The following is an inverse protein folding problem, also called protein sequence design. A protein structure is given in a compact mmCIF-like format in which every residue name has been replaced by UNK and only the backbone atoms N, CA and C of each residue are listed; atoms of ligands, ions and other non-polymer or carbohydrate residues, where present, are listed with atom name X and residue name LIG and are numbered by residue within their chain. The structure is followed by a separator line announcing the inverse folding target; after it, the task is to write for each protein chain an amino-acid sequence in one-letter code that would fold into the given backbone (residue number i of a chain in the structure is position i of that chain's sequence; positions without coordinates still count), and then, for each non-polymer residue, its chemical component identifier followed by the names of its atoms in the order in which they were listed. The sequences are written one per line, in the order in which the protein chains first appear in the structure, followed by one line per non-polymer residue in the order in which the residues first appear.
data_IF_189922855786
#
_entry.id   IF_189922855786
#
_cell.length_a   1.000
_cell.length_b   1.000
_cell.length_c   1.000
_cell.angle_alpha   90.00
_cell.angle_beta   90.00
_cell.angle_gamma   90.00
#
_symmetry.space_group_name_H-M   'P 1'
#
loop_
_entity.id
_entity.type
_entity.pdbx_description
1 polymer ?
#
# COMPACT_ATOMS: atom_id res chain seq x y z
N UNK A 1 22.40 -4.85 -39.63
CA UNK A 1 20.81 -5.52 -39.37
C UNK A 1 20.80 -5.40 -38.55
N UNK A 2 20.35 -4.07 -37.98
CA UNK A 2 19.67 -3.40 -36.45
C UNK A 2 17.97 -3.28 -36.95
N UNK A 3 16.91 -4.21 -36.26
CA UNK A 3 15.66 -3.46 -36.15
C UNK A 3 15.23 -2.54 -35.47
N UNK A 4 15.95 -1.43 -35.01
CA UNK A 4 15.27 -0.47 -34.63
C UNK A 4 13.48 -0.66 -35.19
N UNK A 5 12.86 -0.54 -34.55
CA UNK A 5 11.46 -0.13 -34.83
C UNK A 5 10.43 -0.16 -33.69
N UNK A 6 10.55 1.25 -33.67
CA UNK A 6 9.49 1.69 -32.62
C UNK A 6 7.96 1.84 -33.52
N UNK A 7 7.58 1.07 -32.59
CA UNK A 7 5.85 0.36 -32.67
C UNK A 7 5.04 1.22 -32.33
N UNK A 8 4.23 2.23 -32.98
CA UNK A 8 3.43 3.38 -32.32
C UNK A 8 2.23 3.00 -31.61
N UNK A 9 1.99 3.55 -30.35
CA UNK A 9 1.02 3.60 -29.87
C UNK A 9 -0.73 4.19 -31.11
N UNK A 10 -1.37 3.33 -31.30
CA UNK A 10 -3.07 3.55 -32.14
C UNK A 10 -3.57 2.16 -31.77
N UNK A 11 -3.90 2.35 -30.85
CA UNK A 11 -5.05 1.42 -30.24
C UNK A 11 -6.63 1.83 -30.94
N UNK A 12 -6.59 0.79 -31.87
CA UNK A 12 -8.30 0.01 -31.97
C UNK A 12 -8.96 -0.16 -33.20
N UNK A 13 -7.90 -0.36 -34.36
CA UNK A 13 -7.99 -1.50 -35.84
C UNK A 13 -7.16 -2.21 -35.95
N UNK A 14 -6.97 -3.03 -34.62
CA UNK A 14 -6.32 -3.91 -34.95
C UNK A 14 -5.95 -5.62 -34.20
N UNK A 15 -7.60 -5.98 -34.29
CA UNK A 15 -7.82 -7.31 -33.76
C UNK A 15 -7.78 -8.65 -34.08
N UNK A 16 -8.29 -8.35 -35.53
CA UNK A 16 -7.96 -9.00 -36.63
C UNK A 16 -6.96 -10.04 -37.03
N UNK A 17 -5.72 -8.70 -37.54
CA UNK A 17 -4.80 -8.91 -38.62
C UNK A 17 -3.61 -9.11 -38.10
N UNK A 18 -3.16 -9.17 -36.38
CA UNK A 18 -2.21 -10.24 -35.99
C UNK A 18 -1.83 -11.04 -35.68
N UNK A 19 -2.89 -11.61 -36.26
CA UNK A 19 -3.39 -13.37 -36.41
C UNK A 19 -3.10 -13.89 -37.54
N UNK A 20 -2.61 -13.21 -38.46
CA UNK A 20 -2.55 -13.53 -39.85
C UNK A 20 -1.11 -13.13 -40.44
N UNK A 21 -0.48 -12.21 -39.70
CA UNK A 21 0.84 -12.52 -40.25
C UNK A 21 1.70 -13.29 -39.83
N UNK A 22 1.84 -14.03 -38.75
CA UNK A 22 2.55 -15.39 -38.54
C UNK A 22 2.13 -16.65 -38.75
N UNK A 23 2.93 -16.66 -40.28
CA UNK A 23 2.65 -17.97 -41.06
C UNK A 23 3.63 -18.49 -40.65
N UNK A 24 4.78 -18.33 -39.64
CA UNK A 24 6.05 -19.35 -39.22
C UNK A 24 5.74 -20.44 -38.19
N UNK A 25 4.32 -20.05 -37.46
CA UNK A 25 4.03 -20.70 -36.24
C UNK A 25 3.32 -21.68 -36.24
N UNK A 26 3.72 -23.01 -35.16
CA UNK A 26 2.79 -24.03 -34.93
C UNK A 26 1.04 -23.84 -34.74
N UNK A 27 0.29 -24.57 -34.77
CA UNK A 27 -0.98 -24.18 -35.45
C UNK A 27 -1.46 -23.78 -33.94
N UNK A 28 -0.68 -24.91 -33.19
CA UNK A 28 -1.37 -25.05 -31.51
C UNK A 28 -1.06 -23.41 -31.07
N UNK A 29 0.37 -23.08 -31.47
CA UNK A 29 0.74 -21.69 -30.63
C UNK A 29 -0.05 -21.00 -31.60
N UNK A 30 -0.54 -20.88 -32.40
CA UNK A 30 -1.42 -19.60 -33.14
C UNK A 30 -2.49 -19.57 -32.08
N UNK A 31 -3.40 -21.04 -31.83
CA UNK A 31 -4.69 -20.76 -31.26
C UNK A 31 -4.23 -20.19 -29.83
N UNK A 32 -3.47 -20.60 -29.14
CA UNK A 32 -3.39 -20.25 -27.67
C UNK A 32 -3.11 -18.66 -27.99
N UNK A 33 -2.23 -18.27 -28.59
CA UNK A 33 -2.05 -16.98 -28.73
C UNK A 33 -3.61 -15.99 -29.10
N UNK A 34 -4.42 -16.45 -29.96
CA UNK A 34 -5.83 -16.21 -30.47
C UNK A 34 -6.89 -16.32 -28.66
N UNK A 35 -6.39 -17.09 -28.29
CA UNK A 35 -7.17 -17.59 -27.24
C UNK A 35 -6.86 -16.48 -25.89
N UNK A 36 -5.79 -16.27 -25.17
CA UNK A 36 -4.86 -15.38 -24.46
C UNK A 36 -5.21 -13.53 -24.81
N UNK A 37 -5.44 -13.62 -25.90
CA UNK A 37 -5.88 -12.44 -26.16
C UNK A 37 -7.17 -12.22 -26.60
N UNK A 38 -7.93 -12.95 -26.07
CA UNK A 38 -9.58 -12.98 -26.45
C UNK A 38 -10.05 -11.56 -25.17
N UNK A 39 -10.51 -11.05 -25.57
CA UNK A 39 -11.16 -9.90 -24.56
C UNK A 39 -12.79 -10.74 -23.27
N UNK A 40 -13.04 -12.03 -24.00
CA UNK A 40 -13.65 -12.70 -22.80
C UNK A 40 -13.24 -13.65 -22.23
N UNK A 41 -11.85 -13.98 -22.30
CA UNK A 41 -11.10 -14.78 -21.85
C UNK A 41 -10.14 -14.15 -20.60
N UNK A 42 -9.88 -12.78 -21.03
CA UNK A 42 -9.43 -11.62 -19.74
C UNK A 42 -10.73 -11.41 -19.23
N UNK A 43 -11.55 -11.11 -19.48
CA UNK A 43 -12.57 -11.14 -18.17
C UNK A 43 -13.05 -11.77 -17.78
N UNK A 44 -13.37 -13.28 -18.06
CA UNK A 44 -13.15 -14.40 -17.52
C UNK A 44 -12.44 -15.19 -16.07
N UNK A 45 -11.15 -14.15 -16.46
CA UNK A 45 -10.06 -14.33 -15.46
C UNK A 45 -10.09 -13.10 -14.35
N UNK A 46 -10.27 -11.99 -15.25
CA UNK A 46 -10.57 -11.31 -13.94
C UNK A 46 -11.45 -11.74 -12.99
N UNK A 47 -12.78 -12.14 -13.45
CA UNK A 47 -13.61 -12.53 -12.83
C UNK A 47 -13.65 -13.62 -11.41
N UNK A 48 -12.73 -14.33 -12.22
CA UNK A 48 -12.11 -15.41 -11.44
C UNK A 48 -11.57 -15.20 -10.59
N UNK A 49 -10.40 -13.99 -10.70
CA UNK A 49 -9.90 -13.09 -9.33
C UNK A 49 -10.46 -12.04 -8.32
N UNK A 50 -11.56 -11.75 -9.06
CA UNK A 50 -12.73 -11.17 -8.21
C UNK A 50 -13.29 -12.14 -6.88
N UNK A 51 -13.81 -12.97 -7.83
CA UNK A 51 -14.80 -14.41 -6.97
C UNK A 51 -13.13 -15.12 -6.09
N UNK A 52 -12.33 -15.00 -6.05
CA UNK A 52 -11.36 -15.58 -5.03
C UNK A 52 -10.49 -14.70 -3.86
N UNK A 53 -10.46 -13.63 -4.17
CA UNK A 53 -10.68 -12.62 -3.44
C UNK A 53 -12.10 -12.47 -2.74
N UNK A 54 -12.84 -12.04 -2.97
CA UNK A 54 -14.57 -12.27 -2.53
C UNK A 54 -14.41 -13.69 -1.39
N UNK A 55 -14.31 -15.18 -2.22
CA UNK A 55 -14.03 -16.06 -0.95
C UNK A 55 -12.58 -15.80 0.21
N UNK A 56 -11.76 -14.88 -0.10
CA UNK A 56 -10.90 -14.83 1.33
C UNK A 56 -11.94 -13.86 2.26
N UNK A 57 -12.69 -13.21 2.17
CA UNK A 57 -13.53 -12.37 3.01
C UNK A 57 -14.05 -13.32 4.10
N UNK A 58 -14.35 -14.72 3.41
CA UNK A 58 -15.62 -15.67 4.23
C UNK A 58 -14.49 -16.28 5.39
N UNK A 59 -13.17 -16.15 5.29
CA UNK A 59 -11.83 -16.70 5.88
C UNK A 59 -11.82 -15.76 7.42
N UNK A 60 -12.37 -16.13 7.95
CA UNK A 60 -13.06 -15.31 9.41
C UNK A 60 -12.27 -16.32 10.44
N UNK A 61 -11.91 -15.46 11.95
CA UNK A 61 -11.67 -16.48 13.01
C UNK A 61 -12.83 -17.68 13.23
N UNK A 62 -14.17 -17.39 12.92
CA UNK A 62 -15.20 -18.52 12.98
C UNK A 62 -15.52 -19.45 11.99
N UNK A 63 -14.79 -19.35 10.66
CA UNK A 63 -14.66 -20.60 10.02
C UNK A 63 -14.55 -21.86 10.30
N UNK A 64 -13.91 -21.94 11.23
CA UNK A 64 -13.77 -23.14 11.89
C UNK A 64 -14.89 -24.04 12.98
N UNK A 65 -16.22 -23.05 13.27
CA UNK A 65 -17.28 -23.56 13.84
C UNK A 65 -18.51 -23.97 12.47
N UNK A 66 -17.85 -23.96 11.11
CA UNK A 66 -18.41 -23.85 10.35
C UNK A 66 -18.01 -24.86 9.16
N UNK A 67 -17.62 -26.10 9.39
CA UNK A 67 -17.47 -26.99 8.32
C UNK A 67 -18.05 -27.08 6.85
N UNK A 68 -19.22 -26.81 6.81
CA UNK A 68 -19.66 -26.78 5.61
C UNK A 68 -19.16 -25.72 4.54
N UNK A 69 -19.06 -24.67 5.65
CA UNK A 69 -18.35 -23.18 4.64
C UNK A 69 -17.13 -23.46 4.36
N UNK A 70 -16.37 -23.68 5.61
CA UNK A 70 -14.64 -24.71 5.22
C UNK A 70 -14.59 -25.58 4.47
N UNK A 71 -15.43 -26.40 3.84
CA UNK A 71 -15.10 -27.76 2.82
C UNK A 71 -15.82 -27.00 1.50
N UNK A 72 -16.29 -25.71 1.31
CA UNK A 72 -16.61 -25.09 -0.03
C UNK A 72 -15.53 -24.22 -0.12
N UNK A 73 -15.21 -23.35 0.79
CA UNK A 73 -13.96 -22.64 0.35
C UNK A 73 -12.66 -23.51 0.08
N UNK A 74 -12.60 -24.76 0.32
CA UNK A 74 -11.33 -25.36 0.30
C UNK A 74 -11.21 -26.31 -1.39
N UNK A 75 -12.71 -26.48 -1.11
CA UNK A 75 -13.00 -26.67 -2.66
C UNK A 75 -12.98 -25.36 -3.43
N UNK A 76 -13.51 -24.42 -3.65
CA UNK A 76 -13.10 -23.21 -4.60
C UNK A 76 -11.71 -22.52 -4.66
N UNK A 77 -10.75 -22.86 -4.00
CA UNK A 77 -9.57 -22.68 -3.87
C UNK A 77 -8.78 -23.64 -4.90
N UNK A 78 -9.34 -25.10 -4.23
CA UNK A 78 -8.32 -25.74 -5.89
C UNK A 78 -8.76 -25.35 -7.01
N UNK A 79 -10.39 -25.29 -7.44
CA UNK A 79 -10.67 -24.73 -8.47
C UNK A 79 -10.11 -23.67 -9.16
N UNK A 80 -9.64 -22.63 -8.61
CA UNK A 80 -9.28 -21.74 -8.74
C UNK A 80 -7.86 -21.38 -9.11
N UNK A 81 -7.33 -22.46 -8.29
CA UNK A 81 -5.52 -22.94 -7.97
C UNK A 81 -5.55 -23.33 -9.67
N UNK A 82 -6.70 -24.35 -9.63
CA UNK A 82 -6.69 -25.35 -11.23
C UNK A 82 -6.68 -24.33 -12.22
N UNK A 83 -7.71 -23.45 -12.77
CA UNK A 83 -7.75 -22.58 -13.42
C UNK A 83 -6.35 -21.33 -13.37
N UNK A 84 -6.30 -21.26 -13.33
CA UNK A 84 -4.69 -20.37 -13.08
C UNK A 84 -3.68 -21.02 -13.27
N UNK A 85 -3.42 -22.38 -13.15
CA UNK A 85 -2.72 -23.46 -13.77
C UNK A 85 -2.86 -23.39 -14.52
N UNK A 86 -3.91 -23.23 -15.42
CA UNK A 86 -4.37 -23.92 -17.00
C UNK A 86 -3.79 -22.53 -17.59
N UNK A 87 -4.47 -21.21 -17.22
CA UNK A 87 -4.02 -19.93 -17.71
C UNK A 87 -2.42 -19.74 -17.93
N UNK A 88 -1.43 -19.93 -17.00
CA UNK A 88 -0.29 -20.18 -16.86
C UNK A 88 0.26 -21.10 -18.12
N UNK A 89 0.01 -22.25 -18.40
CA UNK A 89 0.19 -23.09 -19.50
C UNK A 89 -0.44 -22.49 -20.58
N UNK A 90 -1.35 -22.09 -20.73
CA UNK A 90 -1.60 -21.61 -21.96
C UNK A 90 -0.50 -20.03 -22.70
N UNK A 91 -0.39 -19.27 -21.72
CA UNK A 91 0.54 -18.20 -21.95
C UNK A 91 1.83 -18.94 -21.79
N UNK A 92 2.75 -19.68 -21.40
CA UNK A 92 4.03 -20.28 -21.85
C UNK A 92 3.99 -20.85 -23.44
N UNK A 93 2.57 -21.65 -23.54
CA UNK A 93 2.30 -21.98 -24.72
C UNK A 93 2.64 -20.84 -26.00
N UNK A 94 1.68 -19.70 -25.60
CA UNK A 94 1.84 -18.62 -26.49
C UNK A 94 2.53 -17.87 -26.65
N UNK A 95 3.20 -17.28 -25.36
CA UNK A 95 4.51 -16.31 -25.69
C UNK A 95 5.80 -16.71 -25.56
N UNK A 96 6.03 -18.43 -24.99
CA UNK A 96 7.04 -19.24 -25.28
C UNK A 96 7.95 -18.39 -23.70
N UNK A 97 8.88 -19.94 -23.10
CA UNK A 97 9.43 -19.40 -21.98
C UNK A 97 10.04 -17.85 -21.82
N UNK A 98 10.97 -18.09 -22.73
CA UNK A 98 12.44 -16.51 -23.04
C UNK A 98 11.10 -15.44 -22.48
N UNK A 99 10.01 -14.99 -23.62
CA UNK A 99 9.48 -13.85 -23.73
C UNK A 99 8.47 -13.51 -22.17
N UNK A 100 8.24 -14.67 -21.99
CA UNK A 100 6.94 -14.85 -20.36
C UNK A 100 7.98 -14.45 -19.34
N UNK A 101 9.48 -15.21 -19.30
CA UNK A 101 9.87 -14.65 -17.82
C UNK A 101 10.94 -13.06 -17.86
N UNK A 102 11.00 -12.59 -18.91
CA UNK A 102 11.29 -11.21 -18.91
C UNK A 102 10.14 -9.86 -19.18
N UNK A 103 8.75 -10.88 -18.63
CA UNK A 103 7.72 -9.49 -18.54
C UNK A 103 7.41 -9.07 -16.99
N UNK A 104 8.34 -9.01 -16.44
CA UNK A 104 7.70 -8.59 -14.58
C UNK A 104 6.64 -8.93 -14.38
N UNK A 105 4.99 -8.56 -14.82
CA UNK A 105 3.51 -9.12 -14.39
C UNK A 105 3.45 -10.59 -15.00
N UNK A 106 4.41 -11.14 -15.84
CA UNK A 106 4.54 -12.04 -15.85
C UNK A 106 4.40 -13.26 -15.07
N UNK A 107 5.99 -12.49 -14.74
CA UNK A 107 6.96 -13.14 -13.41
C UNK A 107 6.15 -13.07 -11.89
N UNK A 108 5.31 -12.10 -12.03
CA UNK A 108 4.53 -11.79 -10.55
C UNK A 108 3.64 -12.78 -10.42
N UNK A 109 2.87 -13.14 -11.66
CA UNK A 109 2.02 -14.11 -12.20
C UNK A 109 1.99 -15.65 -11.72
N UNK A 110 3.52 -15.60 -12.09
CA UNK A 110 3.68 -17.36 -11.69
C UNK A 110 4.40 -17.47 -9.87
N UNK A 111 4.94 -16.43 -9.82
CA UNK A 111 5.64 -16.27 -8.13
C UNK A 111 4.25 -16.32 -7.35
N UNK A 112 2.92 -15.92 -7.77
CA UNK A 112 1.68 -16.10 -6.66
C UNK A 112 1.21 -17.37 -6.98
N UNK A 113 1.56 -18.11 -7.94
CA UNK A 113 0.97 -19.47 -8.25
C UNK A 113 1.77 -20.26 -7.88
N UNK A 114 3.20 -20.48 -8.13
CA UNK A 114 4.12 -21.00 -7.04
C UNK A 114 4.02 -21.22 -5.23
N UNK A 115 3.53 -20.30 -4.68
CA UNK A 115 3.23 -19.70 -3.59
C UNK A 115 1.85 -20.45 -3.11
N UNK A 116 0.63 -20.68 -4.01
CA UNK A 116 -0.64 -21.09 -3.85
C UNK A 116 0.02 -22.19 -4.34
N UNK A 117 0.77 -23.03 -4.65
CA UNK A 117 0.85 -24.79 -5.12
C UNK A 117 1.75 -24.58 -3.84
N UNK A 118 2.35 -24.42 -3.54
CA UNK A 118 3.48 -24.80 -1.96
C UNK A 118 2.77 -24.71 -1.21
N UNK A 119 1.12 -24.01 -0.86
CA UNK A 119 0.41 -23.41 0.03
C UNK A 119 -0.17 -24.73 0.01
N UNK A 120 -0.74 -25.19 -0.75
CA UNK A 120 -1.58 -26.41 -0.86
C UNK A 120 -0.79 -27.90 -0.75
N UNK A 121 0.64 -28.10 -1.48
CA UNK A 121 1.33 -29.02 -0.56
C UNK A 121 1.12 -29.05 1.08
N UNK A 122 1.87 -28.04 1.44
CA UNK A 122 1.97 -27.56 3.21
C UNK A 122 0.81 -28.01 3.96
N UNK A 123 -0.38 -27.97 3.16
CA UNK A 123 -2.07 -27.72 3.67
C UNK A 123 -2.41 -29.61 3.93
N UNK A 124 -1.51 -30.37 2.70
CA UNK A 124 -2.09 -32.00 2.73
C UNK A 124 -0.84 -32.39 3.88
N UNK A 125 0.25 -31.80 4.40
CA UNK A 125 1.14 -32.18 5.46
C UNK A 125 0.74 -31.53 6.95
N UNK A 126 -0.61 -30.69 6.66
CA UNK A 126 -0.86 -30.49 8.34
C UNK A 126 -0.81 -29.36 8.69
N UNK A 127 0.34 -28.38 8.42
CA UNK A 127 0.64 -27.42 8.51
C UNK A 127 -0.44 -25.65 8.44
N UNK A 128 -0.54 -25.07 9.22
CA UNK A 128 -1.95 -23.55 8.75
C UNK A 128 -0.88 -22.71 7.66
N UNK A 129 -1.42 -23.09 6.46
CA UNK A 129 -1.03 -22.32 5.63
C UNK A 129 -2.09 -20.61 5.65
N UNK A 130 -2.55 -20.41 5.73
CA UNK A 130 -3.79 -19.00 5.87
C UNK A 130 -3.15 -17.95 6.20
N UNK A 131 -1.88 -17.46 6.20
CA UNK A 131 -1.23 -16.07 5.97
C UNK A 131 -0.59 -16.27 4.19
N UNK A 132 -0.70 -17.03 3.58
CA UNK A 132 0.18 -17.16 2.09
C UNK A 132 -0.85 -17.27 1.81
N UNK A 133 -2.57 -17.73 1.50
CA UNK A 133 -3.50 -17.31 0.59
C UNK A 133 -4.08 -16.01 0.62
N UNK A 134 -3.56 -14.69 1.58
CA UNK A 134 -3.75 -13.32 1.12
C UNK A 134 -2.85 -12.90 0.24
N UNK A 135 -1.85 -13.65 -0.21
CA UNK A 135 -0.86 -13.16 -1.44
C UNK A 135 -1.46 -13.20 -3.07
N UNK A 136 -2.79 -13.89 -3.19
CA UNK A 136 -3.63 -13.89 -4.53
C UNK A 136 -4.24 -12.60 -4.69
N UNK A 137 -4.59 -11.72 -3.81
CA UNK A 137 -4.58 -9.94 -3.97
C UNK A 137 -3.68 -9.60 -4.54
N UNK A 138 -3.00 -9.70 -4.78
CA UNK A 138 -1.42 -9.18 -5.30
C UNK A 138 -1.35 -9.56 -6.96
N UNK A 139 -2.31 -10.51 -7.31
CA UNK A 139 -2.67 -10.41 -8.97
C UNK A 139 -3.90 -9.48 -9.33
N UNK A 140 -4.39 -8.42 -8.69
CA UNK A 140 -5.31 -7.97 -8.98
C UNK A 140 -5.04 -6.54 -10.03
N UNK A 141 -3.68 -5.93 -9.07
CA UNK A 141 -2.50 -4.74 -9.83
C UNK A 141 -2.10 -5.38 -11.16
N UNK A 142 -2.17 -6.62 -11.33
CA UNK A 142 -1.34 -6.65 -12.31
C UNK A 142 -2.06 -7.12 -13.15
N UNK A 143 -3.70 -7.20 -13.23
CA UNK A 143 -5.33 -6.87 -14.38
C UNK A 143 -5.54 -5.90 -14.75
N UNK A 144 -5.41 -4.79 -13.99
CA UNK A 144 -6.29 -3.77 -14.25
C UNK A 144 -4.83 -2.54 -14.83
N UNK A 145 -5.60 -2.43 -15.86
CA UNK A 145 -4.58 -1.37 -16.36
C UNK A 145 -4.39 -0.21 -15.95
N UNK A 146 -5.37 0.46 -15.33
CA UNK A 146 -4.90 1.40 -14.43
C UNK A 146 -4.28 1.28 -13.30
N UNK A 147 -4.41 0.27 -12.67
CA UNK A 147 -3.56 0.04 -11.51
C UNK A 147 -1.94 -0.07 -11.80
N UNK A 148 -1.45 -1.04 -13.03
CA UNK A 148 -0.33 -1.33 -13.83
C UNK A 148 0.22 0.84 -14.29
N UNK A 149 -0.93 1.23 -14.54
CA UNK A 149 -0.18 2.54 -15.24
C UNK A 149 0.67 3.57 -13.58
N UNK A 150 -0.18 3.15 -12.93
CA UNK A 150 0.06 3.90 -11.50
C UNK A 150 1.09 3.32 -10.90
N UNK A 151 0.88 2.01 -11.27
CA UNK A 151 2.29 1.32 -10.13
C UNK A 151 4.22 1.63 -11.13
N UNK A 152 3.54 1.80 -12.19
CA UNK A 152 4.74 2.13 -13.54
C UNK A 152 5.19 3.40 -12.82
N UNK A 153 4.43 4.85 -12.83
CA UNK A 153 4.38 5.74 -12.41
C UNK A 153 5.17 5.90 -11.55
N UNK A 154 4.70 5.30 -10.55
CA UNK A 154 5.53 4.73 -9.01
C UNK A 154 6.74 4.81 -8.93
N UNK A 155 7.20 3.58 -9.89
CA UNK A 155 8.42 2.88 -9.97
C UNK A 155 9.35 3.54 -10.64
N UNK A 156 9.12 4.65 -11.44
CA UNK A 156 9.91 6.00 -12.18
C UNK A 156 10.31 7.21 -11.39
N UNK A 157 8.89 7.35 -9.95
CA UNK A 157 9.49 8.16 -8.83
C UNK A 157 10.31 7.57 -7.76
N UNK A 158 10.75 6.62 -7.95
CA UNK A 158 11.14 5.92 -6.68
C UNK A 158 13.26 6.00 -6.42
N UNK A 159 13.21 6.31 -7.58
CA UNK A 159 14.99 6.42 -7.42
C UNK A 159 15.27 8.08 -7.04
N UNK A 160 14.48 9.01 -7.28
CA UNK A 160 14.44 10.39 -6.79
C UNK A 160 13.92 10.16 -5.38
N UNK A 161 13.37 9.79 -4.68
CA UNK A 161 12.55 9.54 -3.93
C UNK A 161 13.55 8.61 -2.52
N UNK A 162 14.23 7.67 -3.31
CA UNK A 162 15.22 6.84 -2.29
C UNK A 162 15.84 7.81 -2.03
N UNK A 163 16.68 8.69 -3.09
CA UNK A 163 17.66 9.97 -2.22
C UNK A 163 17.29 10.64 -1.01
N UNK A 164 16.29 11.24 -1.09
CA UNK A 164 15.88 11.88 0.00
C UNK A 164 15.56 11.06 0.97
N UNK A 165 14.75 10.24 0.84
CA UNK A 165 14.62 9.45 2.33
C UNK A 165 16.07 8.46 3.16
N UNK A 166 17.19 8.47 1.93
CA UNK A 166 18.34 8.69 2.97
C UNK A 166 18.63 9.91 3.76
N UNK A 167 18.29 10.93 3.26
CA UNK A 167 18.68 12.06 4.05
C UNK A 167 18.15 12.48 5.34
N UNK A 168 16.52 12.08 5.41
CA UNK A 168 16.04 11.75 6.10
C UNK A 168 16.34 10.94 7.20
N UNK A 169 16.68 9.84 7.19
CA UNK A 169 17.16 8.66 7.57
C UNK A 169 18.00 9.04 8.16
N UNK A 170 19.38 9.37 7.64
CA UNK A 170 20.18 10.22 8.35
C UNK A 170 20.09 11.22 9.32
N UNK A 171 19.20 12.43 8.83
CA UNK A 171 18.92 13.24 10.17
C UNK A 171 18.15 12.59 11.27
N UNK A 172 17.46 11.18 11.34
CA UNK A 172 16.77 10.68 12.23
C UNK A 172 17.89 9.65 13.10
N UNK A 173 18.73 9.42 12.67
CA UNK A 173 19.64 8.63 13.05
C UNK A 173 20.36 9.23 13.85
N UNK A 174 20.85 10.57 13.86
CA UNK A 174 21.16 11.56 15.11
C UNK A 174 20.30 11.30 16.17
N UNK A 175 19.11 12.16 15.90
CA UNK A 175 18.22 11.84 16.75
C UNK A 175 18.03 10.67 17.57
N UNK A 176 17.79 9.36 17.09
CA UNK A 176 18.03 7.98 17.52
C UNK A 176 19.11 7.92 18.37
N UNK A 177 19.99 8.36 17.80
CA UNK A 177 21.40 7.61 18.75
C UNK A 177 21.81 8.76 19.66
N UNK A 178 20.95 10.04 19.52
CA UNK A 178 21.41 11.19 21.08
C UNK A 178 19.90 10.39 22.03
N UNK A 179 18.60 10.05 21.52
CA UNK A 179 17.65 9.50 22.08
C UNK A 179 18.10 7.63 22.49
N UNK A 180 19.16 7.56 22.41
CA UNK A 180 19.58 6.33 22.84
C UNK A 180 20.59 6.44 24.23
N UNK A 181 21.09 7.64 23.82
CA UNK A 181 22.01 8.28 24.82
C UNK A 181 21.05 8.71 26.27
N UNK A 182 19.99 9.53 26.15
CA UNK A 182 19.20 10.04 27.12
C UNK A 182 18.60 9.33 28.02
N UNK A 183 17.90 8.26 27.52
CA UNK A 183 16.53 7.35 27.83
C UNK A 183 16.92 5.89 27.32
N UNK A 184 17.89 5.11 27.03
CA UNK A 184 18.01 3.89 27.24
C UNK A 184 18.14 3.14 28.69
N UNK A 185 16.96 2.49 28.96
CA UNK A 185 17.14 1.30 30.42
C UNK A 185 16.11 2.55 31.12
N UNK A 186 15.72 3.38 30.55
CA UNK A 186 15.24 4.17 32.11
C UNK A 186 13.68 4.48 31.66
N UNK A 187 13.01 3.28 30.61
CA UNK A 187 11.62 3.25 30.23
C UNK A 187 11.07 2.30 31.52
N UNK A 188 11.60 1.55 32.09
CA UNK A 188 11.14 0.29 32.69
C UNK A 188 10.58 0.73 34.12
N UNK A 189 9.29 0.01 34.68
CA UNK A 189 8.69 0.46 35.74
C UNK A 189 7.83 -1.18 36.21
N UNK A 190 7.91 -1.02 37.68
CA UNK A 190 7.16 -1.83 38.07
C UNK A 190 5.57 -1.64 37.90
N UNK A 191 4.63 -2.49 37.55
CA UNK A 191 3.70 -2.08 37.33
C UNK A 191 2.61 -3.95 37.56
N UNK A 192 1.55 -3.57 38.35
CA UNK A 192 0.29 -4.35 38.55
C UNK A 192 -0.45 -5.02 37.55
N UNK A 193 -0.45 -6.56 37.95
CA UNK A 193 -1.13 -7.13 36.27
C UNK A 193 -2.67 -6.86 36.80
N UNK A 194 -2.88 -6.90 38.03
CA UNK A 194 -4.11 -7.12 38.71
C UNK A 194 -5.40 -5.54 38.63
N UNK A 195 -4.39 -4.54 38.71
CA UNK A 195 -5.05 -3.49 39.20
C UNK A 195 -4.79 -2.78 37.83
N UNK A 196 -4.21 -3.12 37.00
CA UNK A 196 -3.45 -2.39 35.28
C UNK A 196 -2.57 -1.34 35.68
N UNK A 197 -2.36 -1.21 36.84
CA UNK A 197 -1.56 -0.13 36.98
C UNK A 197 -0.37 0.10 37.51
N UNK A 198 0.42 1.38 37.88
CA UNK A 198 1.96 1.49 37.90
C UNK A 198 1.82 1.50 39.65
N UNK A 199 3.00 0.92 40.04
CA UNK A 199 3.13 1.03 41.73
C UNK A 199 3.51 1.90 41.77
N UNK A 200 3.55 2.89 42.82
CA UNK A 200 3.37 3.87 43.38
C UNK A 200 5.10 4.18 44.30
N UNK A 201 5.44 5.14 43.58
CA UNK A 201 7.16 5.31 44.51
C UNK A 201 7.38 5.61 46.06
N UNK A 202 5.89 5.46 46.65
CA UNK A 202 6.30 5.11 48.19
C UNK A 202 6.36 3.87 48.96
N UNK A 203 6.12 2.67 47.47
CA UNK A 203 6.02 1.49 48.11
C UNK A 203 7.25 1.06 47.36
N UNK A 204 7.94 1.48 46.40
CA UNK A 204 8.83 0.38 45.20
C UNK A 204 9.47 2.27 44.69
N UNK A 205 10.91 2.30 45.13
CA UNK A 205 12.00 2.95 44.41
C UNK A 205 12.84 2.40 43.29
N UNK A 206 13.30 1.14 43.11
CA UNK A 206 13.90 0.55 42.49
C UNK A 206 13.48 -0.68 41.82
N UNK A 207 14.14 -0.75 40.88
CA UNK A 207 14.01 -2.32 40.26
C UNK A 207 14.07 -3.62 41.63
N UNK A 208 15.21 -3.65 42.22
CA UNK A 208 15.30 -4.33 43.19
C UNK A 208 14.17 -4.38 44.23
N UNK A 209 13.32 -3.40 44.54
CA UNK A 209 12.89 -3.86 45.67
C UNK A 209 11.45 -4.05 44.77
N UNK A 210 11.11 -3.74 43.47
CA UNK A 210 9.92 -4.36 42.68
C UNK A 210 10.31 -5.82 42.63
N UNK A 211 11.44 -6.47 42.56
CA UNK A 211 12.07 -7.88 42.46
C UNK A 211 11.43 -8.70 43.93
N UNK A 212 11.80 -7.49 45.33
CA UNK A 212 11.85 -8.28 46.40
C UNK A 212 10.27 -8.61 46.71
N UNK A 213 9.49 -7.72 46.08
CA UNK A 213 7.74 -8.10 46.14
C UNK A 213 7.38 -9.25 45.90
N UNK A 214 8.03 -9.78 44.43
CA UNK A 214 7.88 -10.98 43.88
C UNK A 214 8.26 -11.99 44.73
N UNK A 215 9.31 -12.30 45.39
CA UNK A 215 9.97 -13.25 46.19
C UNK A 215 9.01 -13.04 47.61
N UNK A 216 8.22 -12.30 47.76
CA UNK A 216 7.14 -12.42 48.98
C UNK A 216 5.92 -12.43 48.67
N UNK A 217 5.89 -13.21 47.46
CA UNK A 217 4.55 -13.93 47.42
C UNK A 217 3.32 -12.79 46.11
N UNK A 218 3.97 -11.82 45.74
CA UNK A 218 3.33 -10.66 45.33
C UNK A 218 3.24 -11.17 43.42
N UNK A 219 3.00 -12.50 43.50
CA UNK A 219 3.05 -12.59 41.31
C UNK A 219 2.69 -12.00 40.65
N UNK A 220 1.24 -10.86 41.21
CA UNK A 220 0.94 -10.06 40.47
C UNK A 220 1.84 -8.81 39.66
N UNK A 221 2.89 -8.78 40.17
CA UNK A 221 3.57 -7.43 40.29
C UNK A 221 5.07 -7.77 39.33
N UNK A 222 5.30 -7.01 38.06
CA UNK A 222 6.37 -7.28 37.28
C UNK A 222 7.10 -5.98 36.85
N UNK A 223 8.26 -5.74 36.66
CA UNK A 223 8.96 -4.95 35.78
C UNK A 223 9.20 -4.66 34.96
N UNK A 224 8.18 -4.37 34.08
CA UNK A 224 7.76 -4.37 32.42
C UNK A 224 8.82 -3.11 31.76
N UNK A 225 9.00 -3.21 30.50
CA UNK A 225 9.43 -2.13 29.26
C UNK A 225 8.40 -1.53 28.89
N UNK A 226 8.25 -0.50 28.55
CA UNK A 226 7.41 0.36 27.35
C UNK A 226 7.75 -0.80 26.43
N UNK A 227 6.41 -0.62 25.39
CA UNK A 227 6.40 -1.40 24.11
C UNK A 227 7.76 -0.52 22.76
N UNK A 228 7.41 0.88 23.25
CA UNK A 228 8.04 2.21 22.27
C UNK A 228 9.28 2.37 23.49
N UNK A 229 10.42 2.46 23.23
CA UNK A 229 11.14 3.17 24.18
C UNK A 229 12.50 3.37 23.34
N UNK A 230 13.65 3.72 23.79
CA UNK A 230 15.39 3.91 23.41
C UNK A 230 16.25 3.27 23.78
N UNK A 231 15.85 1.62 24.04
CA UNK A 231 17.08 0.97 24.42
C UNK A 231 18.16 0.27 23.18
N UNK A 232 17.49 0.44 22.00
CA UNK A 232 18.49 0.07 21.00
C UNK A 232 17.66 1.14 19.85
N UNK A 233 19.00 1.75 19.17
CA UNK A 233 19.16 2.79 17.55
C UNK A 233 17.70 2.42 16.75
N UNK A 234 17.46 0.78 16.17
CA UNK A 234 16.05 0.82 15.95
C UNK A 234 14.68 0.46 16.49
N UNK A 235 14.52 0.41 17.61
CA UNK A 235 13.67 0.96 18.68
C UNK A 235 13.41 2.31 18.72
N UNK A 236 14.39 2.92 19.08
CA UNK A 236 14.23 4.63 19.13
C UNK A 236 13.77 5.19 17.64
N UNK A 237 14.23 4.37 16.38
CA UNK A 237 13.50 5.12 15.34
C UNK A 237 12.40 4.37 15.02
N UNK A 238 11.88 3.46 15.66
CA UNK A 238 10.56 3.25 15.72
C UNK A 238 9.59 4.37 16.93
N UNK A 239 10.23 4.67 18.11
CA UNK A 239 9.86 5.59 19.14
C UNK A 239 9.95 7.15 18.06
N UNK A 240 10.84 7.25 17.38
CA UNK A 240 10.62 8.47 16.24
C UNK A 240 9.82 9.13 15.51
N UNK A 241 9.18 7.76 14.87
CA UNK A 241 8.38 7.63 13.56
C UNK A 241 6.92 7.58 14.26
N UNK A 242 6.64 6.87 15.14
CA UNK A 242 5.43 7.23 16.48
C UNK A 242 5.24 8.27 16.61
N UNK A 243 6.31 9.28 17.46
CA UNK A 243 6.60 11.17 17.46
C UNK A 243 5.99 11.57 16.40
N UNK A 244 6.66 11.13 14.93
CA UNK A 244 6.52 11.80 13.60
C UNK A 244 4.82 11.76 13.07
N UNK A 245 4.69 11.04 13.87
CA UNK A 245 2.92 10.78 12.56
C UNK A 245 2.02 11.39 13.75
N UNK A 246 2.46 11.70 14.63
CA UNK A 246 1.71 11.90 15.76
C UNK A 246 0.38 10.88 16.62
N UNK A 247 0.93 9.96 16.67
CA UNK A 247 -0.22 9.22 17.08
C UNK A 247 0.63 8.28 18.37
N UNK A 248 0.25 8.08 19.20
CA UNK A 248 0.72 7.68 20.35
C UNK A 248 1.75 8.18 20.59
N UNK A 249 2.04 9.47 20.61
CA UNK A 249 3.45 9.75 20.91
C UNK A 249 3.21 10.70 22.46
N UNK A 250 2.25 10.54 22.87
CA UNK A 250 2.23 10.86 24.95
C UNK A 250 2.86 10.10 24.97
N UNK A 251 2.40 8.53 25.27
CA UNK A 251 2.95 7.82 26.25
C UNK A 251 4.63 7.73 26.43
N UNK A 252 5.38 7.99 25.02
CA UNK A 252 6.68 7.92 24.91
C UNK A 252 7.41 9.17 25.30
N UNK A 253 6.47 10.29 25.48
CA UNK A 253 6.85 11.80 26.00
C UNK A 253 6.90 11.54 27.24
N UNK A 254 5.72 11.00 27.94
CA UNK A 254 5.47 11.01 29.44
C UNK A 254 6.56 10.22 30.02
N UNK A 255 6.92 8.79 29.14
CA UNK A 255 7.79 7.97 29.62
C UNK A 255 9.44 8.43 30.16
N UNK A 256 9.70 9.32 28.62
CA UNK A 256 10.74 10.50 28.80
C UNK A 256 11.15 11.35 29.98
N UNK A 257 10.02 12.01 30.48
CA UNK A 257 9.63 13.28 31.50
C UNK A 257 9.69 12.46 32.50
N UNK A 258 9.32 11.68 32.80
CA UNK A 258 9.19 10.80 34.03
C UNK A 258 10.11 9.97 34.40
N UNK A 259 11.24 9.49 32.96
CA UNK A 259 12.43 8.76 33.13
C UNK A 259 13.39 9.69 34.43
N UNK A 260 14.27 9.08 35.10
CA UNK A 260 15.04 9.07 36.24
C UNK A 260 16.00 8.67 35.78
N UNK A 261 16.97 7.35 36.54
CA UNK A 261 17.74 7.01 36.35
C UNK A 261 17.38 5.23 35.90
N UNK A 262 18.57 4.46 35.60
CA UNK A 262 18.42 3.25 34.58
C UNK A 262 18.40 2.44 36.02
N UNK A 263 17.53 1.45 36.16
CA UNK A 263 16.63 0.07 36.73
C UNK A 263 15.73 1.21 38.31
N UNK A 264 15.64 2.25 38.50
CA UNK A 264 15.11 3.30 39.16
C UNK A 264 13.53 3.49 38.81
N UNK A 265 12.57 3.65 39.92
CA UNK A 265 11.12 3.65 39.45
C UNK A 265 10.61 5.01 38.87
N UNK A 266 9.83 5.49 37.55
CA UNK A 266 10.07 6.77 37.23
C UNK A 266 9.07 7.57 37.99
N UNK A 267 9.56 9.01 38.41
CA UNK A 267 8.96 10.00 38.86
C UNK A 267 8.14 10.63 37.98
N UNK A 268 6.86 10.86 38.37
CA UNK A 268 5.62 12.46 37.49
C UNK A 268 7.13 13.62 37.46
N UNK A 269 6.74 13.72 36.36
CA UNK A 269 7.47 15.20 35.95
C UNK A 269 9.17 15.31 36.65
N UNK A 270 9.73 14.34 36.78
CA UNK A 270 11.38 14.21 37.02
C UNK A 270 12.41 15.14 36.21
N UNK A 271 12.09 14.72 35.46
CA UNK A 271 12.96 15.24 33.78
C UNK A 271 12.27 16.42 32.59
N UNK A 272 11.50 17.64 33.19
CA UNK A 272 10.68 18.22 32.17
C UNK A 272 11.48 18.88 31.30
N UNK A 273 12.68 19.02 31.38
CA UNK A 273 13.64 19.45 30.40
C UNK A 273 13.77 18.39 29.22
N UNK A 274 13.42 17.43 28.98
CA UNK A 274 13.29 16.27 28.18
C UNK A 274 11.94 16.68 27.38
N UNK A 275 11.04 17.65 27.49
CA UNK A 275 10.30 18.50 26.12
C UNK A 275 10.83 18.73 25.33
N UNK A 276 11.87 19.36 25.52
CA UNK A 276 12.55 20.08 24.75
C UNK A 276 13.47 19.23 23.45
N UNK A 277 13.71 17.90 23.80
CA UNK A 277 14.44 16.63 22.93
C UNK A 277 13.24 16.66 21.87
N UNK A 278 12.16 16.20 22.05
CA UNK A 278 10.74 16.12 21.05
C UNK A 278 10.65 17.37 20.73
N UNK A 279 10.51 18.32 20.82
CA UNK A 279 10.25 19.49 19.89
C UNK A 279 11.03 19.95 19.35
N UNK A 280 12.51 19.54 19.24
CA UNK A 280 13.31 19.46 18.50
C UNK A 280 13.11 18.89 17.89
N UNK A 281 13.33 17.64 17.96
CA UNK A 281 13.23 16.95 16.95
C UNK A 281 11.42 16.88 15.70
N UNK A 282 10.73 17.16 16.49
CA UNK A 282 9.05 17.84 15.67
C UNK A 282 9.57 18.93 14.66
N UNK A 283 10.64 19.66 15.14
CA UNK A 283 10.92 21.10 14.31
C UNK A 283 12.01 20.68 12.86
N UNK A 284 12.88 20.15 14.10
CA UNK A 284 14.44 19.92 12.66
C UNK A 284 13.85 18.37 12.14
N UNK A 285 13.14 17.59 12.93
CA UNK A 285 13.53 16.08 12.19
C UNK A 285 11.58 15.69 11.91
N UNK A 286 10.96 16.11 11.57
CA UNK A 286 9.51 16.08 11.10
C UNK A 286 9.36 17.19 10.18
N UNK A 287 9.25 18.49 10.95
CA UNK A 287 8.47 20.14 9.79
C UNK A 287 9.69 20.04 8.77
N UNK A 288 10.49 20.18 8.59
CA UNK A 288 11.71 20.31 7.66
C UNK A 288 11.77 19.03 6.66
N UNK A 289 11.96 17.55 7.32
CA UNK A 289 11.92 16.36 6.56
C UNK A 289 10.55 16.52 5.59
N UNK A 290 9.58 16.85 5.77
CA UNK A 290 8.26 16.54 5.47
C UNK A 290 8.03 18.22 3.83
N UNK A 291 8.99 19.01 4.68
CA UNK A 291 8.74 20.06 3.51
C UNK A 291 9.91 19.74 2.44
N UNK A 292 11.12 19.20 2.64
CA UNK A 292 11.82 18.64 1.53
C UNK A 292 11.63 17.42 0.49
N UNK A 293 10.17 16.46 1.35
CA UNK A 293 10.05 15.38 0.72
C UNK A 293 8.70 15.65 -0.21
N UNK A 294 8.16 16.72 0.35
CA UNK A 294 7.26 17.40 -0.35
C UNK A 294 8.03 18.08 -1.59
N UNK A 295 8.65 18.69 -1.52
CA UNK A 295 9.12 19.48 -2.56
C UNK A 295 9.99 18.68 -3.70
N UNK A 296 10.53 17.61 -2.67
CA UNK A 296 11.55 16.60 -4.36
C UNK A 296 10.50 16.08 -4.96
N UNK A 297 9.41 15.70 -4.14
CA UNK A 297 8.24 14.87 -4.66
C UNK A 297 7.45 15.63 -6.06
N UNK A 298 7.26 16.16 -5.68
CA UNK A 298 6.58 17.44 -6.45
C UNK A 298 7.39 17.86 -7.58
N UNK A 299 8.71 18.12 -7.64
CA UNK A 299 9.66 18.54 -8.51
C UNK A 299 9.99 16.98 -9.38
N UNK A 300 9.84 16.07 -9.15
CA UNK A 300 10.03 14.69 -9.40
C UNK A 300 9.01 14.68 -9.84
N UNK A 301 7.84 14.66 -9.73
CA UNK A 301 5.87 14.65 -10.68
C UNK A 301 6.22 15.56 -11.66
N UNK A 302 6.91 16.73 -11.54
CA UNK A 302 6.63 17.60 -12.85
C UNK A 302 7.60 17.52 -13.92
N UNK A 303 8.97 17.20 -13.02
CA UNK A 303 10.30 16.36 -14.33
C UNK A 303 9.66 15.39 -15.38
N UNK A 304 8.99 14.21 -14.82
CA UNK A 304 8.19 13.67 -15.27
C UNK A 304 7.32 13.39 -16.37
N UNK A 305 6.40 14.98 -15.97
CA UNK A 305 5.25 15.46 -16.74
C UNK A 305 5.56 15.84 -18.01
N UNK A 306 6.88 17.27 -17.57
CA UNK A 306 7.73 17.61 -18.67
C UNK A 306 8.21 16.27 -19.63
N UNK A 307 8.60 15.71 -19.09
CA UNK A 307 9.36 14.46 -20.47
C UNK A 307 8.60 13.79 -21.26
N UNK A 308 7.33 13.36 -20.83
CA UNK A 308 6.28 12.67 -21.30
C UNK A 308 5.25 13.55 -22.03
N UNK A 309 5.08 14.79 -21.43
CA UNK A 309 4.31 15.57 -22.37
C UNK A 309 2.53 15.12 -21.62
N UNK A 310 2.08 13.93 -21.05
CA UNK A 310 0.74 13.18 -20.70
C UNK A 310 1.05 13.60 -19.20
N UNK A 311 -0.05 13.74 -18.29
CA UNK A 311 -0.32 13.27 -16.64
C UNK A 311 0.01 11.97 -16.12
N UNK A 312 0.51 12.16 -15.34
CA UNK A 312 1.15 10.89 -14.67
C UNK A 312 0.54 9.45 -14.30
N UNK A 313 -0.47 10.37 -13.77
CA UNK A 313 -1.77 9.34 -13.18
C UNK A 313 -2.68 8.76 -14.07
N UNK A 314 -2.71 8.87 -15.08
CA UNK A 314 -3.90 8.94 -16.30
C UNK A 314 -3.96 7.91 -16.83
N UNK A 315 -4.66 7.26 -16.79
CA UNK A 315 -4.66 6.38 -18.56
C UNK A 315 -5.05 7.01 -20.12
N UNK A 316 -4.81 6.32 -20.88
CA UNK A 316 -5.37 7.32 -22.05
C UNK A 316 -6.50 7.68 -22.51
N UNK A 317 -7.41 6.45 -21.89
CA UNK A 317 -8.59 7.09 -22.54
C UNK A 317 -9.29 7.35 -21.60
N UNK A 318 -8.75 7.38 -20.36
CA UNK A 318 -9.18 9.10 -19.23
C UNK A 318 -8.50 10.43 -20.49
N UNK A 319 -7.58 10.55 -20.37
CA UNK A 319 -7.21 11.52 -20.92
C UNK A 319 -7.65 11.89 -22.16
N UNK A 320 -7.60 10.90 -23.07
CA UNK A 320 -8.81 11.73 -23.84
C UNK A 320 -10.02 11.83 -23.66
N UNK A 321 -10.43 11.35 -22.85
CA UNK A 321 -12.24 12.11 -22.27
C UNK A 321 -12.06 13.08 -21.65
N UNK A 322 -10.98 13.39 -20.32
CA UNK A 322 -10.45 14.71 -20.15
C UNK A 322 -10.28 15.82 -21.35
N UNK A 323 -9.88 15.75 -22.26
CA UNK A 323 -9.37 16.03 -23.31
C UNK A 323 -11.29 17.10 -24.09
N UNK A 324 -12.20 15.98 -24.19
CA UNK A 324 -13.36 16.01 -24.74
C UNK A 324 -13.93 17.24 -23.13
N UNK A 325 -13.72 17.03 -22.31
CA UNK A 325 -14.15 17.68 -20.87
C UNK A 325 -14.01 18.93 -21.26
N UNK A 326 -12.63 19.49 -21.26
CA UNK A 326 -12.11 20.53 -21.41
C UNK A 326 -12.33 21.43 -23.06
N UNK A 327 -12.50 20.58 -23.60
CA UNK A 327 -13.13 21.20 -25.15
C UNK A 327 -14.70 21.87 -24.92
N UNK A 328 -15.38 20.86 -24.40
CA UNK A 328 -16.89 21.46 -24.01
C UNK A 328 -16.97 22.47 -23.52
N UNK A 329 -16.05 22.79 -21.94
CA UNK A 329 -16.17 23.50 -21.22
C UNK A 329 -15.49 24.66 -22.01
N UNK A 330 -14.71 24.71 -22.80
CA UNK A 330 -14.12 25.84 -23.69
C UNK A 330 -14.44 26.64 -24.79
N UNK A 331 -15.47 25.95 -25.25
CA UNK A 331 -16.32 26.14 -26.30
C UNK A 331 -17.22 27.10 -25.51
N UNK A 332 -17.19 28.56 -25.84
CA UNK A 332 -18.09 29.34 -25.70
C UNK A 332 -19.90 28.80 -26.31
N UNK A 333 -20.48 28.55 -25.25
CA UNK A 333 -21.48 27.99 -25.72
C UNK A 333 -22.36 29.51 -26.67
N UNK A 334 -22.61 29.36 -27.99
CA UNK A 334 -23.06 30.10 -29.05
C UNK A 334 -24.53 30.56 -28.59
N UNK A 335 -24.78 31.45 -28.48
CA UNK A 335 -25.86 31.64 -28.35
C UNK A 335 -27.37 31.23 -29.42
N UNK A 336 -28.19 30.62 -28.57
CA UNK A 336 -29.03 30.05 -29.32
C UNK A 336 -29.68 31.28 -30.45
N UNK A 337 -29.65 31.02 -31.70
CA UNK A 337 -30.22 32.13 -32.54
C UNK A 337 -31.84 32.25 -31.90
N UNK A 338 -32.24 33.40 -31.61
CA UNK A 338 -33.52 33.85 -31.44
C UNK A 338 -34.23 33.57 -32.36
N UNK A 339 -35.42 32.50 -32.00
CA UNK A 339 -36.72 32.10 -33.13
C UNK A 339 -36.96 33.43 -33.99
N UNK A 340 -37.33 33.36 -35.07
CA UNK A 340 -38.09 34.49 -35.80
C UNK A 340 -39.27 34.78 -35.24
N UNK A 341 -39.89 35.93 -34.79
CA UNK A 341 -41.07 36.41 -33.97
C UNK A 341 -41.93 35.50 -34.24
N UNK A 342 -42.78 34.74 -33.41
CA UNK A 342 -44.45 34.81 -33.51
C UNK A 342 -44.66 34.68 -31.70
N UNK A 343 -45.88 35.31 -31.67
CA UNK A 343 -46.25 35.60 -30.19
C UNK A 343 -45.63 34.94 -28.95
N UNK A 344 -45.57 33.11 -29.02
CA UNK A 344 -45.49 32.18 -28.44
C UNK A 344 -43.76 32.88 -27.95
N UNK A 345 -43.26 33.36 -28.65
CA UNK A 345 -41.79 32.80 -28.13
C UNK A 345 -41.39 34.70 -27.52
N UNK A 346 -42.31 35.40 -27.63
CA UNK A 346 -42.25 36.97 -26.25
C UNK A 346 -42.35 36.15 -25.06
N UNK A 347 -43.45 35.44 -24.75
CA UNK A 347 -43.84 34.52 -23.73
C UNK A 347 -42.54 33.89 -23.13
N UNK A 348 -41.64 33.18 -23.77
CA UNK A 348 -40.52 31.89 -23.55
C UNK A 348 -39.48 33.17 -23.11
N UNK A 349 -39.65 34.23 -23.23
CA UNK A 349 -38.15 34.86 -23.40
C UNK A 349 -38.55 35.89 -22.06
N UNK A 350 -39.80 36.11 -21.59
CA UNK A 350 -40.55 36.78 -20.24
C UNK A 350 -40.06 35.54 -19.30
N UNK A 351 -40.54 34.34 -19.57
CA UNK A 351 -39.94 33.25 -18.22
C UNK A 351 -38.39 32.76 -18.67
N UNK A 352 -37.81 33.09 -19.27
CA UNK A 352 -36.30 32.63 -19.46
C UNK A 352 -35.54 33.96 -18.17
N UNK A 353 -36.09 35.50 -18.15
CA UNK A 353 -35.65 36.28 -17.77
C UNK A 353 -35.29 36.39 -16.21
N UNK A 354 -34.06 36.55 -15.85
CA UNK A 354 -33.43 36.53 -14.55
C UNK A 354 -33.48 37.46 -13.61
N UNK A 355 -34.97 37.53 -13.63
CA UNK A 355 -35.80 39.08 -12.98
C UNK A 355 -36.73 38.04 -12.07
N UNK A 356 -37.10 37.27 -12.52
CA UNK A 356 -38.04 36.38 -10.98
C UNK A 356 -37.13 35.42 -10.23
N UNK A 357 -35.81 35.62 -9.89
CA UNK A 357 -35.58 34.96 -8.56
C UNK A 357 -34.86 36.07 -7.89
#
# INVERSE_FOLDING_TARGET
VVLTGSLPYNTKCLEATVCCDLAVLSNFRRASLCIVQHKFFEGFIVFVILLSCAALVFEDIYLEHRPILQRVLNMADLVFTFVFVVEMLLKWIAFGFKKYFTNFWCWLDFLILDVSLFSLMVNMLGYPSRPLRALRTLRVPSRFKGMRMVLKALTVMLPSMFSVLLVILVIWLVFSIMGVNLFAGKFSHCYNETSEDMVMLDQVNNKSECLRLLDQNFFEVRWKNKKFNFDNVGMGFLSLLIMGTSSGWLDIMYAAVDSTQVEDQPLYESNLYMYLYFIGFIIIGCFFTLNIFIRVFIDTIHKHRNKIGKHVFMTEEQQKYLRKMKKQFSEKRNAVPRPKVSLDLVLQSFSRSSWWW
#
